data_IF_261477700664
#
_entry.id   IF_261477700664
#
_cell.length_a   1.000
_cell.length_b   1.000
_cell.length_c   1.000
_cell.angle_alpha   90.00
_cell.angle_beta   90.00
_cell.angle_gamma   90.00
#
_symmetry.space_group_name_H-M   'P 1'
#
loop_
_entity.id
_entity.type
_entity.pdbx_description
1 polymer ?
#
# COMPACT_ATOMS: atom_id res chain seq x y z
N UNK A 1 3.04 -1.52 9.33
CA UNK A 1 2.74 -1.35 7.59
C UNK A 1 1.24 -1.16 7.25
N UNK A 2 0.92 -0.37 6.76
CA UNK A 2 -0.05 -0.16 6.21
C UNK A 2 -0.16 -0.10 4.45
N UNK A 3 -1.50 -0.54 3.50
CA UNK A 3 -1.08 -0.53 2.72
C UNK A 3 -3.06 1.02 2.39
N UNK A 4 -2.06 1.69 1.81
CA UNK A 4 -3.07 2.92 0.99
C UNK A 4 -3.93 2.74 -0.18
N UNK A 5 -5.06 2.01 -0.16
CA UNK A 5 -5.67 1.89 -1.27
C UNK A 5 -6.91 2.98 -1.49
N UNK A 6 -5.84 3.80 -2.61
CA UNK A 6 -7.31 4.62 -3.51
C UNK A 6 -7.83 4.37 -4.49
N UNK A 7 -8.99 4.51 -5.18
CA UNK A 7 -9.75 4.14 -6.60
C UNK A 7 -8.57 3.82 -7.67
N UNK A 8 -8.01 3.12 -7.70
CA UNK A 8 -7.03 2.63 -8.59
C UNK A 8 -6.01 2.22 -8.30
N UNK A 9 -5.23 2.35 -7.05
CA UNK A 9 -3.56 1.78 -6.28
C UNK A 9 -3.55 1.53 -5.00
N UNK A 10 -2.79 0.69 -4.89
CA UNK A 10 -2.15 0.68 -3.45
C UNK A 10 -0.77 1.17 -3.22
N UNK A 11 -0.82 1.61 -2.36
CA UNK A 11 0.17 2.52 -1.97
C UNK A 11 0.94 2.11 -0.39
N UNK A 12 2.07 1.61 0.13
CA UNK A 12 3.01 0.91 1.20
C UNK A 12 3.24 2.53 1.75
N UNK A 13 2.47 2.33 2.99
CA UNK A 13 2.78 3.76 3.96
C UNK A 13 4.63 3.46 5.00
N UNK A 14 5.53 3.39 5.10
CA UNK A 14 6.29 3.72 5.90
C UNK A 14 7.05 4.67 6.50
N UNK A 15 6.99 5.04 7.95
CA UNK A 15 7.80 6.63 8.34
C UNK A 15 7.33 7.59 8.00
N UNK A 16 6.05 7.34 7.60
CA UNK A 16 5.52 9.16 6.95
C UNK A 16 5.84 9.11 5.07
N UNK A 17 6.23 8.19 4.80
CA UNK A 17 6.65 8.10 3.45
C UNK A 17 5.74 7.16 2.49
N UNK A 18 4.83 7.62 1.46
CA UNK A 18 4.42 6.24 0.42
C UNK A 18 5.23 6.02 -0.62
N UNK A 19 5.45 4.69 -1.01
CA UNK A 19 5.74 4.23 -2.04
C UNK A 19 4.42 3.60 -2.74
N UNK A 20 4.81 3.28 -4.29
CA UNK A 20 4.29 2.66 -5.08
C UNK A 20 5.10 1.53 -5.40
N UNK A 21 3.82 0.52 -6.04
CA UNK A 21 4.46 -0.91 -6.52
C UNK A 21 3.88 -0.92 -7.72
N UNK A 22 4.42 -1.59 -9.14
CA UNK A 22 3.41 -1.64 -10.38
C UNK A 22 3.14 -3.37 -9.96
N UNK A 23 2.89 -4.14 -8.94
CA UNK A 23 2.08 -4.86 -8.61
C UNK A 23 2.81 -5.95 -9.19
N UNK A 24 3.99 -5.68 -9.90
CA UNK A 24 4.79 -7.27 -10.20
C UNK A 24 5.59 -8.33 -9.29
N UNK A 25 5.18 -9.08 -9.12
CA UNK A 25 6.07 -10.33 -8.22
C UNK A 25 7.35 -10.86 -9.22
N UNK A 26 8.26 -10.81 -8.44
CA UNK A 26 9.73 -11.38 -9.02
C UNK A 26 9.99 -12.17 -8.27
N UNK A 27 11.38 -12.80 -7.93
CA UNK A 27 12.15 -13.62 -7.77
C UNK A 27 11.44 -15.39 -7.93
N UNK A 28 12.43 -16.37 -7.78
CA UNK A 28 12.04 -18.13 -8.28
C UNK A 28 10.89 -18.23 -7.39
N UNK A 29 10.45 -17.58 -6.13
CA UNK A 29 8.94 -18.07 -5.69
C UNK A 29 8.06 -16.97 -5.68
N UNK A 30 8.13 -16.31 -6.52
CA UNK A 30 6.96 -15.21 -7.09
C UNK A 30 6.63 -14.07 -6.23
N UNK A 31 7.58 -13.81 -4.66
CA UNK A 31 7.46 -13.60 -3.08
C UNK A 31 8.21 -12.16 -3.17
N UNK A 32 8.62 -11.58 -4.21
CA UNK A 32 9.22 -10.21 -4.14
C UNK A 32 8.40 -9.04 -5.26
N UNK A 33 8.23 -7.89 -4.22
CA UNK A 33 7.87 -6.94 -4.60
C UNK A 33 8.59 -5.41 -4.47
N UNK A 34 8.70 -4.75 -5.25
CA UNK A 34 9.91 -3.81 -5.26
C UNK A 34 9.47 -2.06 -5.49
N UNK A 35 9.63 -1.38 -4.13
CA UNK A 35 8.46 -0.46 -4.16
C UNK A 35 9.12 0.73 -4.08
N UNK A 36 8.47 1.87 -4.80
CA UNK A 36 9.60 3.36 -5.16
C UNK A 36 8.55 4.25 -4.16
N UNK A 37 9.55 5.38 -3.84
CA UNK A 37 9.36 6.08 -3.42
C UNK A 37 8.09 6.97 -4.24
N UNK A 38 6.68 7.65 -3.97
CA UNK A 38 5.88 8.29 -4.47
C UNK A 38 6.64 9.83 -5.04
N UNK A 39 7.22 10.29 -4.84
CA UNK A 39 8.28 11.51 -5.06
C UNK A 39 9.12 11.49 -6.14
N UNK A 40 9.44 10.27 -6.57
CA UNK A 40 10.57 9.50 -7.17
C UNK A 40 10.32 10.10 -8.82
N UNK A 41 9.44 10.35 -8.86
CA UNK A 41 9.44 10.85 -10.61
C UNK A 41 9.56 12.64 -10.52
N UNK A 42 8.51 13.11 -9.35
CA UNK A 42 8.45 14.61 -9.16
C UNK A 42 9.76 15.03 -8.60
N UNK A 43 10.59 14.64 -7.67
CA UNK A 43 11.49 15.44 -7.25
C UNK A 43 12.74 14.43 -7.09
N UNK A 44 13.00 13.46 -7.71
CA UNK A 44 13.78 12.37 -8.01
C UNK A 44 14.08 11.76 -7.20
N UNK A 45 13.34 11.82 -5.94
CA UNK A 45 13.54 10.70 -4.88
C UNK A 45 14.31 9.27 -5.07
N UNK A 46 15.21 8.97 -4.44
CA UNK A 46 16.17 7.61 -4.86
C UNK A 46 15.86 6.42 -3.60
N UNK A 47 14.60 6.88 -2.48
CA UNK A 47 14.13 5.79 -1.50
C UNK A 47 13.23 5.19 -2.19
N UNK A 48 13.87 3.54 -1.83
CA UNK A 48 13.81 1.71 -2.55
C UNK A 48 13.49 1.30 -1.02
N UNK A 49 12.27 0.19 -1.32
CA UNK A 49 12.28 -0.69 -0.13
C UNK A 49 11.61 -1.71 -1.86
N UNK A 50 12.05 -3.05 -0.71
CA UNK A 50 11.60 -4.47 -1.10
C UNK A 50 10.49 -5.05 -0.09
N UNK A 51 9.60 -6.04 -0.65
CA UNK A 51 8.99 -7.08 0.35
C UNK A 51 9.53 -8.32 -0.26
N UNK A 52 9.58 -9.15 0.51
CA UNK A 52 9.70 -10.48 -0.02
C UNK A 52 8.69 -11.44 0.96
N UNK A 53 7.65 -11.99 0.23
CA UNK A 53 6.82 -12.20 1.13
C UNK A 53 6.31 -11.12 2.01
N UNK A 54 5.93 -11.58 3.48
CA UNK A 54 5.21 -10.49 3.86
C UNK A 54 6.37 -9.24 4.75
N UNK A 55 7.56 -9.80 4.45
CA UNK A 55 8.69 -9.09 5.30
C UNK A 55 9.61 -8.00 4.64
N UNK A 56 9.55 -6.86 5.05
CA UNK A 56 9.96 -5.61 4.58
C UNK A 56 11.39 -5.24 4.96
N UNK A 57 12.15 -5.17 3.51
CA UNK A 57 13.94 -4.79 3.27
C UNK A 57 13.47 -3.04 2.99
N UNK A 58 14.19 -2.26 3.36
CA UNK A 58 14.63 -0.69 3.22
C UNK A 58 16.15 -1.28 2.02
N UNK A 59 15.60 -1.01 1.29
CA UNK A 59 17.01 -1.12 0.08
C UNK A 59 17.75 0.62 -0.18
N UNK A 60 17.28 1.31 0.28
CA UNK A 60 17.51 2.58 0.43
C UNK A 60 16.69 3.31 1.20
N UNK A 61 16.93 4.52 2.15
CA UNK A 61 16.11 4.95 3.27
C UNK A 61 16.55 6.84 2.50
N UNK A 62 17.56 6.88 2.04
CA UNK A 62 17.26 8.51 1.72
C UNK A 62 16.71 9.16 0.61
N UNK A 63 15.49 9.88 1.04
CA UNK A 63 14.56 10.81 1.19
C UNK A 63 15.07 12.38 0.95
N UNK A 64 14.97 12.88 0.18
CA UNK A 64 15.17 14.32 -0.40
C UNK A 64 14.10 15.31 -0.62
N UNK A 65 12.99 15.07 -0.24
CA UNK A 65 11.36 15.55 0.64
C UNK A 65 11.22 15.17 1.69
N UNK A 66 10.29 16.08 2.30
CA UNK A 66 9.22 15.64 3.72
C UNK A 66 8.44 14.55 3.19
N UNK A 67 7.97 14.10 4.34
CA UNK A 67 6.88 12.93 4.39
C UNK A 67 5.36 13.47 4.10
N UNK A 68 4.86 12.70 3.90
CA UNK A 68 3.47 12.77 2.86
C UNK A 68 2.12 12.63 4.56
N UNK A 69 2.94 13.12 5.18
CA UNK A 69 2.03 12.82 6.85
C UNK A 69 0.40 13.75 6.71
N UNK A 70 0.33 14.25 6.25
CA UNK A 70 -1.08 14.85 5.55
C UNK A 70 -2.39 13.89 4.91
N UNK A 71 -1.55 13.31 4.04
CA UNK A 71 -2.16 12.34 3.42
C UNK A 71 -2.20 10.95 3.44
N UNK A 72 -1.16 10.37 4.92
CA UNK A 72 -1.02 9.22 5.38
C UNK A 72 -2.40 9.79 6.37
N UNK A 73 -2.43 10.47 7.55
CA UNK A 73 -3.90 11.18 8.12
C UNK A 73 -4.96 10.95 7.75
N UNK A 74 -5.73 11.30 6.46
CA UNK A 74 -5.99 11.94 5.90
C UNK A 74 -6.71 10.12 5.83
N UNK A 75 -5.94 9.61 5.17
CA UNK A 75 -6.31 7.70 4.95
C UNK A 75 -6.52 7.35 5.97
N UNK A 76 -6.13 7.49 7.27
CA UNK A 76 -7.17 6.82 8.80
C UNK A 76 -8.22 7.12 8.68
N UNK A 77 -8.52 8.84 9.01
CA UNK A 77 -9.23 9.20 9.36
C UNK A 77 -10.61 8.76 8.44
N UNK A 78 -10.05 8.64 6.78
CA UNK A 78 -11.38 8.13 5.97
C UNK A 78 -11.33 6.61 5.80
N UNK A 79 -10.93 5.70 7.12
CA UNK A 79 -10.56 4.43 7.16
C UNK A 79 -10.09 3.89 5.20
N UNK A 80 -9.26 3.92 4.81
CA UNK A 80 -8.36 3.90 3.76
C UNK A 80 -7.69 2.99 3.59
N UNK A 81 -6.90 2.74 5.21
CA UNK A 81 -6.00 2.07 5.43
C UNK A 81 -6.18 0.21 5.56
N UNK A 82 -6.27 -0.26 4.70
CA UNK A 82 -5.51 -1.35 4.62
C UNK A 82 -4.22 -1.90 5.65
N UNK A 83 -4.70 -2.88 6.60
CA UNK A 83 -3.74 -3.50 7.76
C UNK A 83 -3.98 -5.41 7.12
N UNK A 84 -3.24 -5.46 5.67
CA UNK A 84 -3.28 -6.78 5.49
C UNK A 84 -1.98 -7.41 4.96
N UNK A 85 -1.69 -8.62 5.12
CA UNK A 85 -0.26 -9.11 4.82
C UNK A 85 -0.08 -9.18 3.24
N UNK A 86 1.14 -8.81 2.75
CA UNK A 86 0.88 -8.62 1.03
C UNK A 86 0.72 -9.98 0.40
N UNK A 87 1.11 -11.28 1.30
CA UNK A 87 0.61 -12.83 1.02
C UNK A 87 -0.58 -12.74 0.75
N UNK A 88 -1.67 -11.76 1.48
CA UNK A 88 -2.95 -11.70 1.50
C UNK A 88 -3.59 -11.00 0.55
N UNK A 89 -2.72 -10.47 -0.46
CA UNK A 89 -3.16 -9.56 -2.00
C UNK A 89 -3.74 -10.85 -2.80
N UNK A 90 -4.83 -10.42 -2.95
CA UNK A 90 -5.86 -11.51 -3.73
C UNK A 90 -5.62 -10.57 -5.37
N UNK A 91 -6.00 -11.07 -7.13
CA UNK A 91 -5.71 -10.68 -8.20
C UNK A 91 -6.89 -9.69 -8.06
N UNK A 92 -8.16 -9.75 -7.49
CA UNK A 92 -8.44 -8.58 -7.47
C UNK A 92 -8.04 -7.15 -6.85
N UNK A 93 -7.21 -7.21 -5.76
CA UNK A 93 -6.52 -6.42 -5.22
C UNK A 93 -5.78 -5.62 -6.14
N UNK A 94 -5.17 -6.54 -7.33
CA UNK A 94 -3.88 -6.26 -8.24
C UNK A 94 -4.92 -5.28 -9.20
N UNK A 95 -6.14 -5.84 -9.50
CA UNK A 95 -6.98 -4.66 -10.54
C UNK A 95 -7.73 -3.88 -10.50
N UNK A 96 -8.70 -4.50 -9.13
CA UNK A 96 -9.82 -3.09 -8.68
C UNK A 96 -9.45 -1.84 -8.28
N UNK A 97 -9.56 -0.71 -9.12
CA UNK A 97 -10.00 0.45 -8.55
C UNK A 97 -11.17 0.60 -8.89
N UNK A 98 -12.55 -0.38 -7.87
CA UNK A 98 -13.77 -0.20 -8.02
C UNK A 98 -13.55 -1.71 -6.21
N UNK A 99 -13.92 -0.87 -5.04
CA UNK A 99 -14.53 -1.28 -4.14
C UNK A 99 -15.73 -0.74 -3.78
N UNK A 100 -16.79 -1.66 -4.37
CA UNK A 100 -17.86 -0.87 -3.74
C UNK A 100 -18.09 -1.67 -2.12
N UNK A 101 -18.22 -0.57 -1.12
CA UNK A 101 -18.71 -0.68 0.03
C UNK A 101 -20.35 -1.43 -0.02
N UNK A 102 -19.88 -2.75 -0.05
CA UNK A 102 -21.13 -3.92 0.09
C UNK A 102 -21.45 -3.13 2.01
N UNK A 103 -22.19 -2.75 1.90
CA UNK A 103 -22.89 -2.24 3.52
C UNK A 103 -23.35 -3.80 3.97
N UNK A 104 -22.50 -4.09 4.85
CA UNK A 104 -23.08 -5.49 5.76
C UNK A 104 -24.78 -5.20 6.12
N UNK A 105 -25.75 -5.38 5.36
CA UNK A 105 -27.07 -5.83 5.57
C UNK A 105 -27.00 -6.85 6.71
N UNK A 106 -27.67 -6.00 7.75
CA UNK A 106 -28.68 -7.42 8.66
C UNK A 106 -27.83 -8.42 9.82
N UNK A 107 -28.03 -7.70 11.20
CA UNK A 107 -27.93 -8.74 11.63
C UNK A 107 -29.25 -8.14 12.61
N UNK A 108 -30.81 -8.44 12.46
CA UNK A 108 -31.83 -8.49 13.42
C UNK A 108 -31.69 -9.05 14.24
N UNK A 109 -31.75 -8.93 15.23
CA UNK A 109 -32.04 -10.26 16.64
C UNK A 109 -33.00 -10.82 16.70
N UNK A 110 -33.09 -11.88 16.54
CA UNK A 110 -34.12 -12.93 16.56
C UNK A 110 -34.87 -12.40 18.62
N UNK A 111 -36.39 -12.66 18.60
CA UNK A 111 -36.79 -12.12 19.78
C UNK A 111 -37.85 -13.13 19.88
#
# INVERSE_FOLDING_TARGET
MFLISRKGGTLLAINNFLYRSNLKFFGKSNNILYWECVQNRSVKCRSRLKTVGDDLYVTNDVHNHMGDNVRIEAAKVSGMLIHRKLSSLTSADRIQGSWKLEDEATATPDQ
#
